data_IF_889080603967
#
_entry.id   IF_889080603967
#
_cell.length_a   1.000
_cell.length_b   1.000
_cell.length_c   1.000
_cell.angle_alpha   90.00
_cell.angle_beta   90.00
_cell.angle_gamma   90.00
#
_symmetry.space_group_name_H-M   'P 1'
#
loop_
_entity.id
_entity.type
_entity.pdbx_description
1 polymer ?
#
# COMPACT_ATOMS: atom_id res chain seq x y z
N UNK A 1 14.46 6.11 8.22
CA UNK A 1 13.08 6.80 8.25
C UNK A 1 11.82 6.21 8.15
N UNK A 2 10.89 6.06 8.93
CA UNK A 2 9.38 5.16 9.08
C UNK A 2 8.38 6.30 8.53
N UNK A 3 7.50 5.88 7.53
CA UNK A 3 6.16 6.89 7.95
C UNK A 3 5.11 6.11 7.83
N UNK A 4 4.29 5.95 8.68
CA UNK A 4 3.12 4.91 8.77
C UNK A 4 1.77 5.61 8.11
N UNK A 5 1.17 5.38 7.08
CA UNK A 5 0.35 5.51 6.37
C UNK A 5 -0.59 5.40 6.15
N UNK A 6 -2.13 5.00 6.61
CA UNK A 6 -3.17 4.55 6.24
C UNK A 6 -2.96 2.86 6.79
N UNK A 7 -2.11 2.65 7.44
CA UNK A 7 -1.95 0.80 7.86
C UNK A 7 -0.76 0.79 7.05
N UNK A 8 -0.22 1.14 6.54
CA UNK A 8 0.95 0.60 5.51
C UNK A 8 1.96 1.63 5.95
N UNK A 9 3.52 0.57 6.29
CA UNK A 9 4.45 1.46 5.94
C UNK A 9 5.63 1.77 5.18
N UNK A 10 6.02 3.47 5.37
CA UNK A 10 6.60 3.13 4.06
C UNK A 10 7.99 3.86 5.26
N UNK A 11 8.92 2.84 3.94
CA UNK A 11 10.88 3.05 4.82
C UNK A 11 11.48 3.61 3.91
N UNK A 12 12.33 5.18 4.20
CA UNK A 12 12.94 5.04 3.65
C UNK A 12 14.26 4.51 3.33
N UNK A 13 14.67 3.42 2.58
CA UNK A 13 15.43 2.61 2.30
C UNK A 13 16.88 3.19 1.32
N UNK A 14 16.89 4.04 0.72
CA UNK A 14 17.83 4.74 0.38
C UNK A 14 17.50 6.37 0.52
N UNK A 15 18.37 7.06 1.36
CA UNK A 15 17.85 8.69 1.76
C UNK A 15 17.45 9.34 0.34
N UNK A 16 16.27 9.87 0.36
CA UNK A 16 15.72 10.72 -0.67
C UNK A 16 15.91 10.33 -1.88
N UNK A 17 15.83 9.03 -2.10
CA UNK A 17 16.06 8.43 -3.16
C UNK A 17 14.62 7.12 -3.50
N UNK A 18 14.62 6.12 -2.49
CA UNK A 18 14.11 5.29 -2.54
C UNK A 18 13.22 4.87 -1.30
N UNK A 19 11.73 4.94 -1.26
CA UNK A 19 10.89 4.98 -0.45
C UNK A 19 9.74 3.16 -0.28
N UNK A 20 10.38 2.48 0.31
CA UNK A 20 9.75 1.26 -0.47
C UNK A 20 8.32 1.21 0.99
N UNK A 21 7.31 0.73 0.27
CA UNK A 21 6.08 0.19 0.69
C UNK A 21 5.77 -0.40 1.28
N UNK A 22 5.47 -1.01 2.58
CA UNK A 22 5.49 -2.49 3.22
C UNK A 22 3.79 -2.55 3.36
N UNK A 23 2.93 -3.60 3.08
CA UNK A 23 1.51 -3.87 3.58
C UNK A 23 1.21 -3.45 5.22
N UNK A 24 -0.05 -3.79 5.44
CA UNK A 24 -0.53 -4.03 6.88
C UNK A 24 0.10 -5.00 7.41
N UNK A 25 -0.21 -5.05 8.63
CA UNK A 25 0.13 -6.06 9.65
C UNK A 25 -0.48 -7.23 9.81
N UNK A 26 0.02 -8.42 10.36
CA UNK A 26 1.20 -8.59 10.74
C UNK A 26 2.67 -9.16 9.89
N UNK A 27 1.89 -9.36 8.48
CA UNK A 27 3.15 -9.39 7.52
C UNK A 27 4.16 -8.67 7.00
N UNK A 28 3.21 -7.72 6.43
CA UNK A 28 4.11 -6.38 5.80
C UNK A 28 5.28 -6.50 4.95
N UNK A 29 4.50 -7.46 3.77
CA UNK A 29 5.01 -7.93 2.55
C UNK A 29 5.49 -6.25 1.84
N UNK A 30 6.10 -6.22 1.30
CA UNK A 30 7.37 -5.39 0.55
C UNK A 30 5.51 -5.01 -0.76
N UNK A 31 5.38 -3.70 -1.04
CA UNK A 31 4.47 -4.18 -1.94
C UNK A 31 4.80 -3.00 -3.42
N UNK A 32 5.74 -2.13 -2.67
CA UNK A 32 6.36 -1.04 -4.19
C UNK A 32 7.27 -0.33 -3.57
N UNK A 33 8.16 0.21 -4.20
CA UNK A 33 9.27 1.46 -4.03
C UNK A 33 8.70 2.25 -5.07
N UNK A 34 8.91 3.72 -4.45
CA UNK A 34 8.82 5.01 -5.11
C UNK A 34 9.86 5.48 -4.75
N UNK A 35 9.89 6.79 -5.26
CA UNK A 35 11.33 7.64 -5.50
C UNK A 35 10.55 9.33 -4.35
N UNK A 36 9.93 8.97 -4.30
CA UNK A 36 9.77 10.32 -2.72
C UNK A 36 8.56 9.47 -2.26
N UNK A 37 8.58 10.30 -0.86
CA UNK A 37 7.48 9.77 0.34
C UNK A 37 6.15 9.94 -0.36
N UNK A 38 5.69 11.20 -1.13
CA UNK A 38 5.24 11.79 -1.49
C UNK A 38 4.28 10.13 -2.98
N UNK A 39 5.04 10.11 -3.62
CA UNK A 39 4.56 8.91 -4.27
C UNK A 39 4.26 7.90 -3.54
N UNK A 40 5.22 7.42 -2.69
CA UNK A 40 4.85 6.23 -1.99
C UNK A 40 3.17 6.65 -1.39
N UNK A 41 3.22 7.75 -0.89
CA UNK A 41 1.22 8.22 0.24
C UNK A 41 0.53 7.79 -1.54
N UNK A 42 0.74 8.55 -2.54
CA UNK A 42 -0.12 8.64 -3.50
C UNK A 42 -0.69 7.43 -4.12
N UNK A 43 0.52 6.18 -3.83
CA UNK A 43 0.41 4.82 -4.29
C UNK A 43 -0.41 4.07 -3.30
N UNK A 44 -0.30 4.31 -2.38
CA UNK A 44 -1.33 3.74 -0.75
C UNK A 44 -2.51 4.08 -0.95
N UNK A 45 -2.96 5.57 -1.52
CA UNK A 45 -4.09 5.58 -1.68
C UNK A 45 -4.88 5.54 -2.44
N UNK A 46 -3.91 5.07 -3.46
CA UNK A 46 -5.19 4.46 -5.03
C UNK A 46 -5.09 3.22 -4.54
N UNK A 47 -4.51 2.46 -4.08
CA UNK A 47 -4.22 1.26 -3.85
C UNK A 47 -5.22 0.44 -2.67
N UNK A 48 -5.72 1.76 -1.63
CA UNK A 48 -6.70 1.57 -0.88
C UNK A 48 -8.02 1.41 -1.28
N UNK A 49 -7.72 2.65 -2.55
CA UNK A 49 -9.24 2.79 -3.08
C UNK A 49 -9.44 1.64 -4.02
N UNK A 50 -8.66 1.20 -4.33
CA UNK A 50 -8.54 -0.40 -5.35
C UNK A 50 -8.96 -1.30 -4.47
N UNK A 51 -8.28 -2.00 -3.45
CA UNK A 51 -9.02 -2.37 -1.89
C UNK A 51 -10.54 -3.07 -1.84
N UNK A 52 -10.86 -1.49 -1.54
CA UNK A 52 -12.32 -1.49 -1.43
C UNK A 52 -13.51 -1.61 -2.84
N UNK A 53 -12.84 -1.32 -3.31
CA UNK A 53 -13.77 -2.18 -4.89
C UNK A 53 -13.65 -2.97 -4.85
N UNK A 54 -12.31 -3.75 -5.15
CA UNK A 54 -11.92 -5.07 -5.23
C UNK A 54 -12.57 -6.05 -4.35
N UNK A 55 -13.13 -5.39 -2.93
CA UNK A 55 -13.69 -6.37 -1.83
C UNK A 55 -14.99 -6.41 -2.14
N UNK A 56 -15.87 -5.31 -2.69
CA UNK A 56 -17.04 -5.26 -2.86
C UNK A 56 -17.12 -5.92 -4.13
N UNK A 57 -16.29 -5.89 -5.31
CA UNK A 57 -16.54 -6.87 -6.29
C UNK A 57 -16.51 -8.54 -5.96
N UNK A 58 -15.60 -8.52 -4.66
CA UNK A 58 -15.16 -10.54 -4.89
C UNK A 58 -16.45 -10.37 -4.15
N UNK A 59 -16.98 -9.80 -3.14
CA UNK A 59 -17.73 -10.47 -2.33
C UNK A 59 -19.11 -10.54 -3.23
N UNK A 60 -19.36 -9.67 -3.97
CA UNK A 60 -20.56 -9.76 -5.53
C UNK A 60 -20.10 -11.33 -6.01
N UNK A 61 -18.56 -11.90 -6.30
CA UNK A 61 -18.48 -13.06 -7.12
C UNK A 61 -18.11 -14.11 -6.08
N UNK A 62 -17.99 -14.34 -4.88
CA UNK A 62 -18.31 -15.14 -4.16
C UNK A 62 -19.84 -15.49 -3.88
N UNK A 63 -20.51 -14.76 -3.91
CA UNK A 63 -22.22 -15.06 -4.16
C UNK A 63 -22.41 -15.70 -5.45
N UNK A 64 -21.83 -15.46 -6.12
CA UNK A 64 -22.03 -16.29 -7.82
C UNK A 64 -21.34 -17.39 -7.71
N UNK A 65 -21.03 -17.57 -6.42
CA UNK A 65 -20.09 -19.30 -6.89
C UNK A 65 -20.82 -20.26 -5.84
#
# INVERSE_FOLDING_TARGET
MKIFYRGYLIDEEIRSISYSVYGRRPERHELTARSTSREAMEWIDGNVKREATVGATRTLQTATR
#
